data_IF_401620019652
#
_entry.id   IF_401620019652
#
_cell.length_a   1.000
_cell.length_b   1.000
_cell.length_c   1.000
_cell.angle_alpha   90.00
_cell.angle_beta   90.00
_cell.angle_gamma   90.00
#
_symmetry.space_group_name_H-M   'P 1'
#
loop_
_entity.id
_entity.type
_entity.pdbx_description
1 polymer ?
#
# COMPACT_ATOMS: atom_id res chain seq x y z
N UNK A 1 19.85 -19.48 -9.01
CA UNK A 1 20.21 -19.25 -10.64
C UNK A 1 19.29 -17.69 -10.79
N UNK A 2 20.03 -17.01 -11.49
CA UNK A 2 19.99 -15.42 -11.06
C UNK A 2 18.27 -15.63 -12.27
N UNK A 3 17.62 -14.29 -11.84
CA UNK A 3 16.66 -13.87 -12.55
C UNK A 3 16.93 -12.74 -13.93
N UNK A 4 16.20 -13.05 -14.37
CA UNK A 4 16.59 -12.10 -15.64
C UNK A 4 16.12 -10.94 -14.99
N UNK A 5 17.40 -9.94 -15.78
CA UNK A 5 17.04 -8.51 -15.57
C UNK A 5 15.79 -7.65 -15.30
N UNK A 6 15.20 -7.78 -16.58
CA UNK A 6 13.61 -7.88 -16.86
C UNK A 6 12.28 -8.17 -15.68
N UNK A 7 12.75 -9.52 -15.16
CA UNK A 7 11.94 -9.75 -13.81
C UNK A 7 12.34 -9.17 -12.50
N UNK A 8 13.72 -9.13 -12.40
CA UNK A 8 13.98 -8.37 -11.21
C UNK A 8 13.78 -7.19 -11.16
N UNK A 9 13.95 -5.84 -12.25
CA UNK A 9 13.25 -4.60 -12.31
C UNK A 9 11.95 -4.73 -12.12
N UNK A 10 10.97 -6.01 -11.99
CA UNK A 10 9.54 -5.55 -11.98
C UNK A 10 9.15 -6.44 -10.74
N UNK A 11 10.09 -7.50 -10.17
CA UNK A 11 9.87 -7.63 -8.38
C UNK A 11 9.43 -7.23 -7.34
N UNK A 12 8.95 -6.88 -6.50
CA UNK A 12 8.61 -6.71 -5.37
C UNK A 12 8.06 -7.52 -4.27
N UNK A 13 8.09 -7.61 -3.12
CA UNK A 13 7.66 -8.10 -1.95
C UNK A 13 6.42 -7.73 -1.04
N UNK A 14 5.52 -8.49 -0.40
CA UNK A 14 4.51 -7.72 0.08
C UNK A 14 4.45 -8.25 1.33
N UNK A 15 4.27 -7.89 2.61
CA UNK A 15 4.05 -8.79 3.90
C UNK A 15 2.84 -9.54 3.65
N UNK A 16 2.60 -10.50 4.22
CA UNK A 16 1.36 -11.80 4.22
C UNK A 16 0.57 -11.93 5.46
N UNK A 17 -0.47 -12.09 5.50
CA UNK A 17 -1.30 -12.35 6.69
C UNK A 17 -0.76 -13.37 7.69
N UNK A 18 -0.26 -14.45 7.32
CA UNK A 18 0.40 -15.40 8.00
C UNK A 18 1.84 -15.81 8.30
N UNK A 19 2.53 -15.86 7.55
CA UNK A 19 3.90 -16.14 7.51
C UNK A 19 5.14 -15.36 7.70
N UNK A 20 5.13 -13.83 7.10
CA UNK A 20 6.22 -12.96 6.30
C UNK A 20 5.40 -11.93 6.94
N UNK A 21 5.78 -11.18 8.17
CA UNK A 21 5.67 -9.91 8.47
C UNK A 21 6.60 -8.86 7.77
N UNK A 22 5.99 -7.25 7.93
CA UNK A 22 6.62 -6.19 7.38
C UNK A 22 8.20 -6.31 8.17
N UNK A 23 8.40 -6.60 8.81
CA UNK A 23 10.02 -6.86 9.11
C UNK A 23 10.65 -7.67 8.53
N UNK A 24 10.07 -8.78 8.12
CA UNK A 24 10.79 -9.61 7.41
C UNK A 24 10.84 -9.68 5.68
N UNK A 25 9.76 -8.51 5.63
CA UNK A 25 9.94 -8.02 3.92
C UNK A 25 10.80 -6.97 3.94
N UNK A 26 11.18 -6.23 4.74
CA UNK A 26 12.12 -5.08 4.90
C UNK A 26 13.29 -5.53 5.10
N UNK A 27 13.69 -6.76 5.75
CA UNK A 27 14.82 -7.53 5.84
C UNK A 27 15.10 -7.85 4.52
N UNK A 28 14.55 -8.63 3.75
CA UNK A 28 14.76 -9.00 2.28
C UNK A 28 15.05 -8.10 1.25
N UNK A 29 14.73 -6.99 1.61
CA UNK A 29 14.50 -6.27 0.57
C UNK A 29 15.44 -5.48 0.66
N UNK A 30 16.55 -5.33 2.20
CA UNK A 30 18.05 -5.00 2.03
C UNK A 30 18.92 -5.77 1.37
N UNK A 31 18.75 -7.34 1.80
CA UNK A 31 19.27 -8.17 1.48
C UNK A 31 19.68 -7.89 -0.06
N UNK A 32 18.54 -8.15 -1.41
CA UNK A 32 18.21 -7.83 -2.55
C UNK A 32 17.70 -7.45 -2.95
N UNK A 33 17.47 -5.72 -2.84
CA UNK A 33 17.18 -4.36 -3.12
C UNK A 33 16.31 -4.71 -3.78
N UNK A 34 15.21 -4.88 -3.15
CA UNK A 34 13.52 -5.08 -3.98
C UNK A 34 12.63 -4.64 -2.81
N UNK A 35 11.56 -3.82 -4.02
CA UNK A 35 10.71 -2.82 -2.96
C UNK A 35 9.92 -3.80 -2.20
N UNK A 36 9.47 -2.90 -1.50
CA UNK A 36 7.88 -3.51 -0.04
C UNK A 36 6.48 -2.99 -0.40
N UNK A 37 5.80 -4.06 -0.78
CA UNK A 37 4.57 -3.34 -1.17
C UNK A 37 3.87 -3.89 0.78
N UNK A 38 3.62 -3.04 0.88
CA UNK A 38 2.58 -3.03 2.73
C UNK A 38 1.07 -2.90 1.79
N UNK A 39 0.62 -4.50 2.39
CA UNK A 39 -0.93 -4.22 2.36
C UNK A 39 -0.90 -4.14 4.12
N UNK A 40 -2.05 -3.14 4.25
CA UNK A 40 -2.50 -2.73 5.72
C UNK A 40 -3.30 -3.52 6.23
N UNK A 41 -3.81 -4.63 5.57
CA UNK A 41 -4.96 -5.26 6.39
C UNK A 41 -4.35 -6.97 6.57
N UNK A 42 -3.17 -7.39 5.76
CA UNK A 42 -2.32 -8.06 6.32
C UNK A 42 -1.49 -8.15 7.38
N UNK A 43 -0.78 -6.92 7.54
CA UNK A 43 -0.24 -6.68 8.64
C UNK A 43 -1.15 -6.76 9.86
N UNK A 44 -2.68 -5.86 9.82
CA UNK A 44 -3.27 -6.06 10.86
C UNK A 44 -3.74 -7.88 11.43
N UNK A 45 -3.92 -8.41 10.35
CA UNK A 45 -3.56 -9.86 10.44
C UNK A 45 -2.65 -10.71 10.79
N UNK A 46 -1.69 -10.56 10.54
CA UNK A 46 -0.62 -10.58 11.40
C UNK A 46 -0.55 -10.66 12.40
N UNK A 47 -0.61 -9.52 12.96
CA UNK A 47 -0.72 -9.08 14.37
C UNK A 47 -1.43 -9.81 15.42
N UNK A 48 -2.95 -10.36 14.93
CA UNK A 48 -4.10 -10.84 15.33
C UNK A 48 -3.29 -12.20 15.71
N UNK A 49 -2.46 -12.86 14.49
CA UNK A 49 -2.04 -14.08 14.28
C UNK A 49 -0.65 -14.91 15.37
N UNK A 50 -0.17 -13.27 15.38
CA UNK A 50 1.26 -13.54 16.18
C UNK A 50 1.09 -12.45 17.39
N UNK A 51 0.67 -12.79 18.35
CA UNK A 51 0.19 -11.02 19.25
C UNK A 51 2.27 -11.41 20.19
N UNK A 52 2.57 -12.31 20.57
CA UNK A 52 3.69 -12.35 20.71
C UNK A 52 5.15 -11.27 20.18
N UNK A 53 4.60 -11.31 18.68
CA UNK A 53 5.60 -10.49 17.49
C UNK A 53 5.96 -9.61 18.31
N UNK A 54 5.21 -8.31 19.06
CA UNK A 54 5.80 -6.93 19.14
C UNK A 54 5.86 -6.35 18.17
N UNK A 55 4.97 -6.18 16.60
CA UNK A 55 5.56 -5.48 15.58
C UNK A 55 5.00 -3.66 16.09
N UNK A 56 5.82 -3.05 15.92
CA UNK A 56 5.49 -1.22 16.00
C UNK A 56 4.07 -0.81 15.53
N UNK A 57 3.49 0.17 15.75
CA UNK A 57 2.54 0.62 14.44
C UNK A 57 3.04 0.59 13.27
N UNK A 58 1.62 0.53 11.97
CA UNK A 58 1.92 0.54 11.05
C UNK A 58 2.66 1.75 10.61
N UNK A 59 2.38 2.92 10.90
CA UNK A 59 3.24 4.39 10.37
C UNK A 59 4.40 4.40 10.65
N UNK A 60 4.94 3.56 12.04
CA UNK A 60 6.78 3.13 12.01
C UNK A 60 7.33 3.03 10.88
N UNK A 61 6.80 1.96 10.24
CA UNK A 61 7.41 1.59 8.98
C UNK A 61 7.35 2.25 7.67
N UNK A 62 6.10 3.02 7.24
CA UNK A 62 6.28 3.76 6.16
C UNK A 62 7.66 4.34 5.88
N UNK A 63 8.86 5.25 6.85
CA UNK A 63 10.03 5.87 6.20
C UNK A 63 10.74 4.67 5.00
N UNK A 64 11.02 3.61 5.81
CA UNK A 64 11.53 2.53 5.72
C UNK A 64 10.71 1.96 3.94
N UNK A 65 9.68 1.80 4.17
CA UNK A 65 9.04 1.40 2.90
C UNK A 65 9.23 1.86 2.15
N UNK A 66 8.98 3.47 2.15
CA UNK A 66 9.21 4.83 1.11
C UNK A 66 10.80 4.58 0.65
N UNK A 67 11.92 4.21 1.42
CA UNK A 67 13.19 3.61 1.21
C UNK A 67 13.15 2.87 0.13
N UNK A 68 12.60 1.55 0.33
CA UNK A 68 13.03 0.81 -0.77
C UNK A 68 12.32 0.74 -2.01
N UNK A 69 11.16 2.09 -2.14
CA UNK A 69 10.83 2.50 -4.00
C UNK A 69 11.92 3.66 -4.26
N UNK A 70 12.46 4.45 -3.68
CA UNK A 70 13.30 5.11 -3.62
C UNK A 70 14.82 4.76 -4.47
N UNK A 71 15.42 3.77 -3.58
CA UNK A 71 16.40 2.81 -4.12
C UNK A 71 16.10 2.44 -5.65
N UNK A 72 14.37 2.02 -5.83
CA UNK A 72 14.69 1.61 -7.40
C UNK A 72 13.94 3.11 -7.60
N UNK A 73 14.07 4.24 -7.54
CA UNK A 73 13.36 4.79 -8.64
C UNK A 73 12.03 4.78 -9.07
N UNK A 74 11.62 4.21 -8.23
CA UNK A 74 9.65 4.07 -8.49
C UNK A 74 8.73 4.43 -7.62
N UNK A 75 7.77 5.02 -8.14
CA UNK A 75 6.51 5.67 -7.42
C UNK A 75 5.95 4.46 -6.28
N UNK A 76 6.04 4.64 -5.25
CA UNK A 76 5.69 3.58 -3.84
C UNK A 76 4.21 3.03 -4.18
N UNK A 77 4.05 1.92 -4.06
CA UNK A 77 2.54 0.85 -4.28
C UNK A 77 2.27 0.62 -2.42
N UNK A 78 1.18 0.66 -2.46
CA UNK A 78 0.38 0.17 -1.17
C UNK A 78 -0.97 -0.40 -1.10
N UNK A 79 -1.17 -1.72 -0.77
CA UNK A 79 -2.13 -2.09 -1.02
C UNK A 79 -3.50 -2.07 0.20
N UNK A 80 -4.34 -1.82 -0.14
CA UNK A 80 -4.99 -1.39 1.06
C UNK A 80 -7.05 -2.63 1.01
N UNK A 81 -6.82 -3.05 2.08
CA UNK A 81 -7.69 -4.47 1.94
C UNK A 81 -8.96 -4.33 3.56
N UNK A 82 -9.90 -4.77 3.46
CA UNK A 82 -10.18 -4.89 5.18
C UNK A 82 -10.92 -6.51 4.94
N UNK A 83 -10.64 -7.18 6.29
CA UNK A 83 -11.41 -7.89 6.78
C UNK A 83 -13.05 -8.43 6.09
N UNK A 84 -13.29 -9.00 5.49
CA UNK A 84 -14.65 -9.95 5.26
C UNK A 84 -14.71 -10.68 6.17
N UNK A 85 -16.46 -11.43 5.99
CA UNK A 85 -17.15 -12.46 6.41
C UNK A 85 -16.21 -13.57 6.57
N UNK A 86 -15.85 -14.48 7.44
CA UNK A 86 -15.47 -15.57 7.55
C UNK A 86 -13.91 -15.46 7.91
N UNK A 87 -13.12 -16.10 7.25
CA UNK A 87 -11.65 -16.62 8.22
C UNK A 87 -10.44 -15.33 8.08
N UNK A 88 -9.76 -14.77 8.96
CA UNK A 88 -9.06 -14.16 8.79
C UNK A 88 -8.24 -14.14 7.86
N UNK A 89 -7.81 -12.84 6.85
CA UNK A 89 -7.47 -12.61 5.50
C UNK A 89 -8.65 -12.99 4.33
N UNK A 90 -9.65 -13.24 4.60
CA UNK A 90 -10.63 -12.88 4.18
C UNK A 90 -10.91 -11.54 3.42
N UNK A 91 -10.82 -10.54 2.07
CA UNK A 91 -11.09 -9.49 1.99
C UNK A 91 -12.37 -9.40 1.92
N UNK A 92 -13.04 -7.73 2.53
CA UNK A 92 -14.56 -7.48 2.20
C UNK A 92 -14.84 -7.14 0.72
N UNK A 93 -16.11 -7.03 0.90
CA UNK A 93 -16.85 -6.36 -0.31
C UNK A 93 -16.82 -4.86 -0.93
N UNK A 94 -16.39 -3.77 0.22
CA UNK A 94 -16.14 -2.89 -0.02
C UNK A 94 -14.81 -2.50 0.96
N UNK A 95 -14.12 -1.46 0.78
CA UNK A 95 -13.07 -0.45 1.67
C UNK A 95 -14.09 0.66 1.93
N UNK A 96 -14.08 0.87 3.63
CA UNK A 96 -14.47 1.70 4.61
C UNK A 96 -13.93 2.92 4.05
N UNK A 97 -12.83 2.88 4.25
CA UNK A 97 -11.64 3.75 4.36
C UNK A 97 -9.92 3.65 4.33
N UNK A 98 -9.61 4.39 3.57
CA UNK A 98 -7.94 4.76 3.65
C UNK A 98 -7.65 4.79 5.15
N UNK A 99 -6.76 4.32 5.73
CA UNK A 99 -5.19 4.84 6.16
C UNK A 99 -4.75 5.48 6.90
N UNK A 100 -5.34 6.69 7.75
CA UNK A 100 -4.78 7.77 7.43
C UNK A 100 -3.34 8.62 7.79
N UNK A 101 -2.59 7.43 8.22
CA UNK A 101 -1.30 7.41 7.81
C UNK A 101 -0.77 7.30 6.22
N UNK A 102 -1.43 6.63 5.77
CA UNK A 102 -1.07 6.59 4.28
C UNK A 102 -1.60 7.96 3.42
N UNK A 103 -2.87 8.80 3.94
CA UNK A 103 -3.20 9.77 3.15
C UNK A 103 -2.44 11.06 3.70
N UNK A 104 -1.70 10.77 4.61
CA UNK A 104 -0.50 11.80 5.14
C UNK A 104 0.87 11.92 4.60
N UNK A 105 1.26 10.96 4.09
CA UNK A 105 2.29 10.46 3.54
C UNK A 105 3.02 11.43 2.40
N UNK A 106 1.99 11.79 1.28
CA UNK A 106 2.38 13.11 0.36
C UNK A 106 3.00 14.77 0.57
N UNK A 107 2.37 14.69 2.07
CA UNK A 107 2.38 15.93 3.30
C UNK A 107 3.93 15.64 3.39
N UNK A 108 3.76 14.39 4.69
CA UNK A 108 4.92 14.12 5.68
C UNK A 108 5.94 14.24 4.95
N UNK A 109 6.01 13.61 3.88
CA UNK A 109 7.21 13.11 3.27
C UNK A 109 7.47 14.05 1.50
N UNK A 110 6.95 14.26 1.11
CA UNK A 110 7.02 15.13 -0.35
C UNK A 110 6.70 13.85 -1.04
N UNK A 111 6.15 13.16 -1.41
CA UNK A 111 6.17 11.40 -2.14
C UNK A 111 4.71 10.88 -2.32
N UNK A 112 4.48 11.69 -3.66
CA UNK A 112 3.33 10.82 -4.48
C UNK A 112 3.58 9.35 -3.88
N UNK A 113 2.27 8.53 -3.88
CA UNK A 113 1.90 6.90 -3.80
C UNK A 113 1.02 6.57 -4.88
N UNK A 114 1.20 5.39 -4.88
CA UNK A 114 0.01 4.80 -5.51
C UNK A 114 -0.81 3.68 -4.36
N UNK A 115 -1.91 3.85 -3.60
CA UNK A 115 -2.77 3.01 -3.64
C UNK A 115 -4.04 2.27 -3.99
N UNK A 116 -3.50 0.72 -4.27
CA UNK A 116 -4.23 -0.24 -5.01
C UNK A 116 -5.49 -0.93 -3.85
N UNK A 117 -6.18 -0.63 -4.35
CA UNK A 117 -7.61 -1.35 -3.26
C UNK A 117 -7.80 -2.42 -4.14
N UNK A 118 -7.70 -3.49 -2.79
CA UNK A 118 -8.29 -4.88 -3.10
C UNK A 118 -9.78 -5.67 -1.86
N UNK A 119 -10.95 -5.05 -2.78
CA UNK A 119 -12.22 -5.67 -2.48
C UNK A 119 -12.86 -6.08 -3.61
N UNK A 120 -13.77 -7.59 -3.08
CA UNK A 120 -14.58 -8.05 -3.98
C UNK A 120 -15.64 -7.44 -4.97
N UNK A 121 -15.63 -6.06 -4.23
CA UNK A 121 -16.72 -4.87 -5.14
C UNK A 121 -15.85 -4.22 -6.39
N UNK A 122 -14.40 -4.02 -6.76
CA UNK A 122 -13.53 -3.96 -7.66
C UNK A 122 -13.54 -2.32 -7.43
N UNK A 123 -14.03 -1.95 -8.47
CA UNK A 123 -14.05 -0.79 -9.32
C UNK A 123 -15.02 0.23 -8.62
N UNK A 124 -16.23 -0.64 -8.22
CA UNK A 124 -17.71 0.20 -6.76
C UNK A 124 -16.68 0.61 -5.91
N UNK A 125 -16.03 -0.02 -4.91
CA UNK A 125 -15.31 0.78 -4.20
C UNK A 125 -14.40 1.40 -4.47
N UNK A 126 -13.80 1.54 -5.18
CA UNK A 126 -13.09 2.93 -5.81
C UNK A 126 -13.95 4.18 -5.98
N UNK A 127 -15.31 3.97 -6.84
CA UNK A 127 -16.48 4.82 -6.65
C UNK A 127 -16.70 5.43 -5.54
N UNK A 128 -17.15 4.69 -4.63
CA UNK A 128 -17.20 4.98 -2.91
C UNK A 128 -16.09 5.62 -2.42
N UNK A 129 -15.22 5.22 -1.83
CA UNK A 129 -14.01 6.01 -1.94
C UNK A 129 -13.77 7.13 -2.49
N UNK A 130 -13.89 7.69 -3.56
CA UNK A 130 -13.84 8.84 -4.46
C UNK A 130 -14.77 9.93 -4.07
N UNK A 131 -16.20 9.52 -3.40
CA UNK A 131 -16.98 10.07 -2.96
C UNK A 131 -16.54 10.57 -1.39
N UNK A 132 -16.24 9.46 -0.63
CA UNK A 132 -15.60 9.91 0.82
C UNK A 132 -13.99 10.76 0.51
N UNK A 133 -13.38 10.49 -0.55
CA UNK A 133 -12.09 11.04 -0.42
C UNK A 133 -12.19 12.19 -1.98
N UNK A 134 -12.63 13.15 -2.33
CA UNK A 134 -12.84 13.92 -3.68
C UNK A 134 -11.75 14.20 -4.30
N UNK A 135 -10.72 13.88 -3.20
CA UNK A 135 -9.35 14.97 -3.96
C UNK A 135 -8.23 13.78 -3.78
N UNK A 136 -8.33 12.17 -4.10
CA UNK A 136 -8.19 11.60 -5.09
C UNK A 136 -8.10 11.56 -6.07
N UNK A 137 -9.61 11.56 -6.72
CA UNK A 137 -10.14 11.78 -7.96
C UNK A 137 -9.44 12.80 -9.11
N UNK A 138 -8.54 12.20 -9.53
CA UNK A 138 -7.28 13.00 -10.32
C UNK A 138 -8.33 13.47 -11.69
N UNK A 139 -9.62 12.98 -12.17
CA UNK A 139 -10.20 13.12 -13.31
C UNK A 139 -11.18 14.45 -13.08
N UNK A 140 -11.01 15.45 -11.53
CA UNK A 140 -11.65 16.14 -11.27
C UNK A 140 -11.31 17.67 -11.19
N UNK A 141 -9.99 17.35 -11.61
CA UNK A 141 -9.46 18.51 -12.26
C UNK A 141 -9.68 19.01 -13.23
N UNK A 142 -10.97 19.90 -13.45
CA UNK A 142 -10.73 20.86 -14.66
C UNK A 142 -9.59 21.90 -14.99
N UNK A 143 -9.26 21.35 -15.61
CA UNK A 143 -7.98 22.53 -16.11
C UNK A 143 -8.76 23.41 -16.98
N UNK A 144 -8.41 24.75 -15.77
CA UNK A 144 -9.14 26.09 -16.50
C UNK A 144 -8.02 26.89 -17.38
N UNK A 145 -8.71 26.54 -18.61
CA UNK A 145 -7.72 26.84 -20.08
C UNK A 145 -8.45 28.54 -19.87
N UNK A 146 -7.73 29.40 -19.21
CA UNK A 146 -7.45 30.67 -19.39
C UNK A 146 -7.22 31.16 -20.42
N UNK A 147 -8.34 31.81 -21.19
CA UNK A 147 -7.95 32.18 -22.50
C UNK A 147 -7.52 33.73 -22.36
N UNK A 148 -6.86 33.99 -22.28
CA UNK A 148 -5.88 35.43 -22.75
C UNK A 148 -6.27 36.07 -24.00
N UNK A 149 -7.62 36.87 -23.68
CA UNK A 149 -8.04 37.95 -24.68
C UNK A 149 -6.60 38.93 -24.81
#
# INVERSE_FOLDING_TARGET
KELPEIVQKRLVIENCEKCFSIEDCLKISETINIPVVFDTHHYTCYNLLHPNHNLKEAAYYIPQILDTWKRRGIKPKFHVSEQGSGRIGHHSDYIKEIPEYLLEIPIKYDTHIDIMIEAKMKEKTIMDLYKKYPFLNCKKKKIKFNVIN
#
